data_IF_599044080817
#
_entry.id   IF_599044080817
#
_cell.length_a   1.000
_cell.length_b   1.000
_cell.length_c   1.000
_cell.angle_alpha   90.00
_cell.angle_beta   90.00
_cell.angle_gamma   90.00
#
_symmetry.space_group_name_H-M   'P 1'
#
loop_
_entity.id
_entity.type
_entity.pdbx_description
1 polymer ?
#
# COMPACT_ATOMS: atom_id res chain seq x y z
N UNK A 1 14.76 30.72 15.51
CA UNK A 1 15.30 29.38 15.48
C UNK A 1 14.11 28.76 14.66
N UNK A 2 14.88 28.14 12.89
CA UNK A 2 13.90 27.20 12.70
C UNK A 2 13.66 26.03 13.22
N UNK A 3 12.08 25.66 13.44
CA UNK A 3 11.87 24.21 14.14
C UNK A 3 12.66 22.66 13.29
N UNK A 4 12.72 21.87 14.16
CA UNK A 4 13.37 21.01 13.51
C UNK A 4 12.53 20.14 12.43
N UNK A 5 13.28 19.84 11.35
CA UNK A 5 12.32 19.17 10.30
C UNK A 5 11.54 18.34 10.61
N UNK A 6 12.04 17.20 11.67
CA UNK A 6 11.06 16.49 12.41
C UNK A 6 9.48 16.73 12.75
N UNK A 7 9.12 17.57 13.19
CA UNK A 7 7.75 17.88 13.56
C UNK A 7 7.00 17.89 12.72
N UNK A 8 7.64 18.16 11.29
CA UNK A 8 6.38 18.82 9.92
C UNK A 8 5.10 17.20 9.73
N UNK A 9 3.49 18.24 9.57
CA UNK A 9 3.03 17.52 9.00
C UNK A 9 3.63 16.14 7.70
N UNK A 10 4.51 16.15 6.98
CA UNK A 10 5.15 15.18 6.32
C UNK A 10 5.40 13.98 7.00
N UNK A 11 6.04 14.10 8.36
CA UNK A 11 6.50 13.50 8.56
C UNK A 11 5.46 12.01 9.43
N UNK A 12 4.77 12.73 10.45
CA UNK A 12 3.56 12.31 10.92
C UNK A 12 2.75 11.63 9.58
N UNK A 13 2.04 12.56 8.77
CA UNK A 13 1.68 11.31 7.66
C UNK A 13 2.10 9.95 7.19
N UNK A 14 3.78 10.35 6.78
CA UNK A 14 4.61 9.02 6.49
C UNK A 14 4.22 7.89 7.49
N UNK A 15 4.54 8.65 8.85
CA UNK A 15 4.59 7.55 9.73
C UNK A 15 2.98 6.88 10.03
N UNK A 16 2.21 7.91 9.70
CA UNK A 16 0.65 7.30 9.99
C UNK A 16 0.21 6.01 8.67
N UNK A 17 0.85 6.17 7.81
CA UNK A 17 0.65 5.53 6.27
C UNK A 17 1.57 3.97 6.61
N UNK A 18 2.94 4.54 6.99
CA UNK A 18 3.87 3.32 7.33
C UNK A 18 3.28 2.50 8.76
N UNK A 19 2.51 2.86 9.70
CA UNK A 19 1.96 2.25 10.75
C UNK A 19 0.12 1.76 10.34
N UNK A 20 -0.35 2.22 9.32
CA UNK A 20 -1.30 1.67 8.60
C UNK A 20 -1.29 0.15 8.20
N UNK A 21 0.19 -0.31 7.68
CA UNK A 21 0.97 -1.06 6.51
C UNK A 21 1.63 -1.85 7.41
N UNK A 22 1.46 -1.44 9.32
CA UNK A 22 2.19 -2.39 10.16
C UNK A 22 3.80 -2.68 10.13
N UNK A 23 4.18 -1.80 9.38
CA UNK A 23 5.65 -1.78 8.75
C UNK A 23 6.66 -1.09 9.77
N UNK A 24 5.71 -0.26 10.68
CA UNK A 24 6.66 0.90 11.61
C UNK A 24 7.31 -0.20 12.71
N UNK A 25 8.48 0.69 13.30
CA UNK A 25 8.96 -0.10 14.65
C UNK A 25 8.51 0.77 15.89
N UNK A 26 7.62 -0.31 16.25
CA UNK A 26 7.27 0.53 17.68
C UNK A 26 8.09 -0.26 18.90
N UNK A 27 8.79 0.47 19.95
CA UNK A 27 9.66 0.61 21.02
C UNK A 27 8.99 -0.26 21.78
N UNK A 28 7.71 -0.19 22.14
CA UNK A 28 6.86 -1.38 23.23
C UNK A 28 6.79 -2.37 22.67
N UNK A 29 6.63 -3.50 23.37
CA UNK A 29 6.53 -4.97 23.00
C UNK A 29 5.19 -4.96 22.72
N UNK A 30 4.10 -4.62 23.49
CA UNK A 30 2.95 -4.14 22.76
C UNK A 30 2.28 -4.14 21.38
N UNK A 31 3.03 -2.96 21.16
CA UNK A 31 2.98 -2.36 19.72
C UNK A 31 3.57 -3.14 19.11
N UNK A 32 5.11 -3.73 19.26
CA UNK A 32 5.47 -4.88 18.08
C UNK A 32 4.64 -5.72 17.69
N UNK A 33 3.69 -6.37 18.78
CA UNK A 33 2.88 -7.57 18.59
C UNK A 33 1.71 -7.01 17.55
N UNK A 34 1.00 -5.86 17.67
CA UNK A 34 0.01 -5.16 17.23
C UNK A 34 0.65 -5.29 15.60
N UNK A 35 1.52 -4.40 15.35
CA UNK A 35 2.49 -4.10 13.95
C UNK A 35 2.57 -5.18 13.38
N UNK A 36 3.27 -6.60 13.79
CA UNK A 36 3.20 -8.02 13.31
C UNK A 36 1.74 -8.82 12.72
N UNK A 37 0.72 -8.35 14.07
CA UNK A 37 -0.50 -8.87 13.46
C UNK A 37 -0.90 -8.22 12.37
N UNK A 38 -1.02 -6.90 12.36
CA UNK A 38 -1.43 -6.33 10.86
C UNK A 38 -0.84 -6.88 9.78
N UNK A 39 1.00 -7.01 9.54
CA UNK A 39 1.10 -7.95 8.94
C UNK A 39 1.18 -9.05 8.69
N UNK A 40 0.96 -9.71 9.49
CA UNK A 40 0.59 -11.07 9.40
C UNK A 40 -0.93 -11.41 8.45
N UNK A 41 -1.72 -10.39 9.06
CA UNK A 41 -2.81 -10.89 8.66
C UNK A 41 -3.38 -9.90 7.04
N UNK A 42 -2.29 -8.87 6.71
CA UNK A 42 -2.14 -8.30 5.43
C UNK A 42 -1.63 -9.43 4.57
N UNK A 43 -0.96 -9.88 4.97
CA UNK A 43 -0.23 -11.13 3.65
C UNK A 43 -1.09 -12.28 3.82
N UNK A 44 -2.10 -12.81 4.73
CA UNK A 44 -2.71 -13.95 4.94
C UNK A 44 -4.31 -13.42 3.83
N UNK A 45 -4.42 -12.14 4.20
CA UNK A 45 -5.56 -11.36 3.37
C UNK A 45 -5.18 -11.29 1.93
N UNK A 46 -4.48 -11.32 1.37
CA UNK A 46 -3.46 -10.66 0.05
C UNK A 46 -3.35 -12.60 -0.44
N UNK A 47 -2.88 -13.23 -0.02
CA UNK A 47 -2.59 -14.83 -0.11
C UNK A 47 -4.15 -15.30 -0.91
N UNK A 48 -4.65 -15.20 0.35
CA UNK A 48 -7.08 -15.08 0.10
C UNK A 48 -7.08 -14.69 -1.69
N UNK A 49 -7.12 -13.45 -1.44
CA UNK A 49 -7.41 -12.84 -2.43
C UNK A 49 -6.68 -13.40 -4.06
N UNK A 50 -4.99 -13.72 -3.98
CA UNK A 50 -4.53 -14.26 -5.01
C UNK A 50 -5.27 -15.90 -5.34
N UNK A 51 -5.62 -16.59 -3.84
CA UNK A 51 -5.97 -17.81 -4.55
C UNK A 51 -7.59 -17.61 -4.80
N UNK A 52 -8.63 -16.35 -4.73
CA UNK A 52 -9.54 -16.45 -5.50
C UNK A 52 -9.87 -15.88 -6.59
N UNK A 53 -8.66 -15.16 -7.30
CA UNK A 53 -8.67 -14.67 -8.55
C UNK A 53 -8.04 -15.52 -9.36
N UNK A 54 -6.99 -16.42 -8.95
CA UNK A 54 -6.61 -17.26 -9.70
C UNK A 54 -7.60 -18.59 -9.78
N UNK A 55 -8.75 -18.84 -9.10
CA UNK A 55 -9.58 -19.67 -9.30
C UNK A 55 -10.78 -19.09 -10.38
N UNK A 56 -10.94 -17.71 -10.02
CA UNK A 56 -11.85 -17.10 -11.33
C UNK A 56 -11.10 -17.30 -12.28
N UNK A 57 -10.13 -17.02 -12.60
CA UNK A 57 -9.50 -17.18 -14.34
C UNK A 57 -9.70 -19.05 -14.50
N UNK A 58 -9.84 -19.84 -13.53
CA UNK A 58 -9.43 -21.45 -14.44
C UNK A 58 -11.16 -21.50 -14.55
N UNK A 59 -12.31 -20.65 -13.58
CA UNK A 59 -13.39 -20.33 -14.44
C UNK A 59 -13.60 -20.15 -15.81
N UNK A 60 -13.19 -19.12 -16.06
CA UNK A 60 -13.24 -18.02 -16.94
C UNK A 60 -12.56 -18.19 -18.22
N UNK A 61 -12.12 -19.99 -18.26
CA UNK A 61 -11.16 -19.36 -19.77
C UNK A 61 -11.55 -19.99 -20.95
N UNK A 62 -13.05 -20.54 -21.13
CA UNK A 62 -13.82 -20.87 -22.37
C UNK A 62 -14.10 -19.08 -23.12
N UNK A 63 -13.59 -18.34 -22.39
CA UNK A 63 -13.63 -16.34 -23.49
C UNK A 63 -12.88 -15.50 -23.01
N UNK A 64 -12.32 -15.50 -24.46
CA UNK A 64 -10.86 -15.07 -24.57
C UNK A 64 -10.59 -13.39 -23.78
N UNK A 65 -11.67 -12.80 -23.81
CA UNK A 65 -12.26 -11.55 -23.54
C UNK A 65 -11.79 -11.79 -21.88
N UNK A 66 -12.77 -12.83 -21.20
CA UNK A 66 -12.65 -12.82 -19.94
C UNK A 66 -11.39 -12.74 -19.40
N UNK A 67 -10.99 -13.85 -19.66
CA UNK A 67 -9.57 -14.47 -19.57
C UNK A 67 -8.67 -13.78 -19.54
N UNK A 68 -8.57 -12.89 -20.72
CA UNK A 68 -7.71 -11.42 -20.45
C UNK A 68 -7.59 -10.67 -19.35
N UNK A 69 -8.80 -10.31 -18.79
CA UNK A 69 -9.01 -9.56 -18.13
C UNK A 69 -9.23 -9.99 -16.55
N UNK A 70 -9.17 -11.32 -16.54
CA UNK A 70 -9.27 -12.06 -15.53
C UNK A 70 -7.33 -12.50 -14.92
N UNK A 71 -6.56 -12.40 -16.02
CA UNK A 71 -5.78 -12.70 -16.02
C UNK A 71 -4.61 -11.35 -15.98
N UNK A 72 -4.90 -10.42 -16.27
CA UNK A 72 -4.47 -8.87 -15.37
C UNK A 72 -4.53 -8.98 -14.13
N UNK A 73 -5.79 -9.40 -13.88
CA UNK A 73 -6.07 -9.18 -12.36
C UNK A 73 -5.19 -10.23 -11.47
N UNK A 74 -4.97 -11.10 -12.06
CA UNK A 74 -3.85 -12.06 -11.06
C UNK A 74 -2.64 -11.73 -11.46
N UNK A 75 -1.92 -10.80 -12.40
CA UNK A 75 -0.89 -10.74 -12.11
C UNK A 75 -0.72 -9.17 -11.78
N UNK A 76 -1.31 -8.13 -11.43
CA UNK A 76 -1.64 -7.04 -10.58
C UNK A 76 -2.06 -7.61 -8.73
N UNK A 77 -2.21 -8.54 -8.53
CA UNK A 77 -2.99 -8.76 -7.32
C UNK A 77 -1.31 -9.75 -7.24
N UNK A 78 -0.60 -10.79 -7.85
CA UNK A 78 0.66 -11.27 -7.86
C UNK A 78 1.59 -9.84 -7.51
N UNK A 79 1.74 -8.99 -8.18
CA UNK A 79 2.63 -7.99 -7.96
C UNK A 79 2.32 -7.21 -6.86
N UNK A 80 1.66 -7.30 -6.34
CA UNK A 80 1.13 -6.71 -5.17
C UNK A 80 1.61 -7.01 -4.15
N UNK A 81 1.47 -9.07 -3.95
CA UNK A 81 1.49 -9.86 -3.01
C UNK A 81 3.61 -10.11 -3.10
N UNK A 82 4.09 -9.62 -4.21
CA UNK A 82 5.43 -10.12 -4.23
C UNK A 82 6.31 -8.78 -3.98
N UNK A 83 5.52 -7.54 -3.62
CA UNK A 83 6.19 -6.28 -3.12
C UNK A 83 6.22 -6.67 -1.66
N UNK A 84 5.42 -6.59 -1.18
CA UNK A 84 4.91 -6.99 0.11
C UNK A 84 5.63 -8.01 0.86
N UNK A 85 6.09 -9.40 0.12
CA UNK A 85 7.10 -10.32 1.27
C UNK A 85 8.42 -9.61 1.03
N UNK A 86 8.67 -8.82 -0.39
CA UNK A 86 9.91 -8.26 -0.16
C UNK A 86 10.17 -7.69 0.62
N UNK A 87 9.80 -5.99 0.67
CA UNK A 87 9.58 -5.25 1.61
C UNK A 87 9.42 -6.20 3.53
N UNK A 88 8.39 -7.20 3.74
CA UNK A 88 8.26 -7.91 4.73
C UNK A 88 10.05 -8.71 4.94
N UNK A 89 10.28 -9.32 4.33
CA UNK A 89 11.77 -9.98 4.43
C UNK A 89 12.93 -8.53 4.94
N UNK A 90 13.16 -7.80 3.89
CA UNK A 90 14.07 -6.15 4.31
C UNK A 90 13.49 -5.50 5.30
N UNK A 91 12.45 -5.54 6.02
CA UNK A 91 11.74 -4.56 6.90
C UNK A 91 13.11 -4.62 8.06
N UNK A 92 13.96 -5.50 8.60
CA UNK A 92 14.73 -4.71 9.54
C UNK A 92 15.68 -3.50 8.96
N UNK A 93 15.88 -3.60 7.01
CA UNK A 93 16.83 -2.57 6.77
C UNK A 93 16.81 -1.48 6.63
N UNK A 94 14.93 -1.34 6.48
CA UNK A 94 14.01 -0.21 5.80
C UNK A 94 13.62 -0.03 7.38
N UNK A 95 13.77 -0.23 8.68
CA UNK A 95 13.69 0.51 9.79
C UNK A 95 15.18 1.27 9.99
N UNK A 96 16.09 0.26 9.87
CA UNK A 96 17.20 0.80 10.53
C UNK A 96 17.81 1.83 9.25
N UNK A 97 17.08 2.10 7.92
CA UNK A 97 17.40 2.99 7.24
C UNK A 97 16.60 4.41 8.07
N UNK A 98 15.44 4.28 8.50
CA UNK A 98 14.23 5.08 8.85
C UNK A 98 15.30 5.90 10.11
N UNK A 99 15.49 4.58 11.03
CA UNK A 99 15.95 5.38 12.49
C UNK A 99 17.53 6.39 11.90
N UNK A 100 18.03 5.37 10.82
CA UNK A 100 20.01 6.39 10.30
C UNK A 100 19.10 7.84 9.78
N UNK A 101 18.29 8.36 9.29
CA UNK A 101 17.73 9.00 8.34
C UNK A 101 17.13 9.52 9.91
N UNK A 102 16.82 9.52 10.65
CA UNK A 102 15.86 10.21 11.98
C UNK A 102 17.03 10.77 12.76
N UNK A 103 18.39 10.04 13.09
CA UNK A 103 19.16 10.63 13.86
C UNK A 103 20.21 11.44 13.17
N UNK A 104 20.35 11.24 11.58
CA UNK A 104 21.38 12.30 10.98
C UNK A 104 20.51 13.44 10.26
N UNK A 105 19.17 13.21 9.55
CA UNK A 105 18.51 14.29 8.97
C UNK A 105 17.75 14.49 9.49
N UNK A 106 16.75 14.04 10.61
CA UNK A 106 15.51 14.96 10.83
C UNK A 106 15.81 15.52 12.32
N UNK A 107 17.04 15.32 13.09
CA UNK A 107 17.17 16.08 14.29
C UNK A 107 18.21 16.90 14.05
N UNK A 108 19.33 17.19 13.01
CA UNK A 108 19.96 17.65 13.55
C UNK A 108 20.10 19.42 12.83
N UNK A 109 20.78 20.29 13.36
CA UNK A 109 20.50 21.73 13.42
C UNK A 109 21.23 22.09 11.61
N UNK A 110 20.34 22.48 10.34
CA UNK A 110 20.52 22.63 9.17
C UNK A 110 20.83 24.12 9.44
N UNK A 111 21.83 24.34 8.47
CA UNK A 111 22.03 25.88 7.92
C UNK A 111 20.50 26.35 7.46
N UNK A 112 20.30 27.30 7.56
CA UNK A 112 18.34 28.02 6.50
C UNK A 112 18.61 27.42 5.04
N UNK A 113 19.62 27.27 4.41
CA UNK A 113 19.98 26.10 2.89
C UNK A 113 19.63 25.14 2.39
N UNK A 114 20.29 24.14 4.22
CA UNK A 114 19.88 22.99 4.34
C UNK A 114 18.12 22.55 4.39
N UNK A 115 17.62 23.49 5.65
CA UNK A 115 16.48 23.66 5.98
C UNK A 115 15.43 23.78 5.27
N UNK A 116 15.73 24.27 3.73
CA UNK A 116 15.09 25.07 2.79
C UNK A 116 14.59 23.58 1.77
N UNK A 117 15.90 22.96 1.62
CA UNK A 117 16.28 22.00 0.96
C UNK A 117 16.06 20.59 1.06
N UNK A 118 15.96 20.62 2.30
CA UNK A 118 15.10 19.46 3.22
C UNK A 118 13.52 19.37 3.20
N UNK A 119 12.91 20.78 3.77
CA UNK A 119 11.35 20.74 3.03
C UNK A 119 10.73 20.83 1.90
N UNK A 120 11.71 21.45 0.74
CA UNK A 120 11.13 21.01 -0.62
C UNK A 120 10.95 19.43 -1.02
N UNK A 121 12.36 19.12 -0.74
CA UNK A 121 11.99 17.16 -0.55
C UNK A 121 10.66 16.48 0.17
N UNK A 122 10.48 16.86 1.25
CA UNK A 122 9.62 16.17 1.84
C UNK A 122 8.27 16.44 1.44
N UNK A 123 8.22 17.83 0.84
CA UNK A 123 7.22 18.36 0.15
C UNK A 123 6.82 17.33 -1.11
N UNK A 124 7.98 17.44 -1.84
CA UNK A 124 7.64 16.61 -3.10
C UNK A 124 7.17 14.92 -2.78
N UNK A 125 8.31 14.40 -1.85
CA UNK A 125 7.73 12.99 -1.62
C UNK A 125 6.46 12.90 -1.05
N UNK A 126 5.75 14.11 -0.03
CA UNK A 126 4.13 13.66 0.13
C UNK A 126 3.35 13.70 -1.17
N UNK A 127 3.62 14.91 -1.78
CA UNK A 127 2.98 15.29 -3.41
C UNK A 127 2.43 13.24 -3.70
N UNK A 128 4.09 13.00 -4.13
CA UNK A 128 3.66 12.10 -4.72
C UNK A 128 2.79 10.47 -4.20
N UNK A 129 3.21 10.37 -2.50
CA UNK A 129 2.22 9.72 -1.81
C UNK A 129 0.83 9.94 -1.66
N UNK A 130 0.61 11.22 -1.98
CA UNK A 130 -0.75 11.38 -1.95
C UNK A 130 -1.34 11.34 -3.14
N UNK A 131 -0.81 11.62 -4.24
CA UNK A 131 -1.48 11.19 -5.69
C UNK A 131 -1.52 9.73 -6.18
N UNK A 132 -0.41 9.39 -5.47
CA UNK A 132 -0.77 7.74 -5.87
C UNK A 132 -1.21 7.14 -5.03
N UNK A 133 -2.00 7.59 -3.22
CA UNK A 133 -3.06 6.91 -3.07
C UNK A 133 -4.26 7.36 -3.47
N UNK A 134 -4.17 8.64 -3.88
CA UNK A 134 -5.73 9.35 -4.60
C UNK A 134 -5.89 8.22 -5.52
N UNK A 135 -5.02 8.22 -6.92
CA UNK A 135 -5.50 7.30 -7.99
C UNK A 135 -5.67 5.72 -7.46
N UNK A 136 -5.34 5.03 -6.82
CA UNK A 136 -5.58 4.05 -6.13
C UNK A 136 -6.57 3.60 -5.17
N UNK A 137 -7.47 4.72 -4.63
CA UNK A 137 -8.81 5.45 -4.25
C UNK A 137 -9.56 5.42 -5.62
N UNK A 138 -9.24 5.82 -6.47
CA UNK A 138 -10.48 6.54 -7.95
C UNK A 138 -10.32 4.96 -8.33
N UNK A 139 -9.31 4.08 -8.76
CA UNK A 139 -9.21 3.09 -9.38
C UNK A 139 -10.58 2.37 -8.69
N UNK A 140 -10.48 2.19 -7.17
CA UNK A 140 -11.04 1.26 -6.33
C UNK A 140 -12.66 1.56 -6.53
N UNK A 141 -13.15 3.07 -6.08
CA UNK A 141 -13.92 4.09 -6.46
C UNK A 141 -15.00 3.58 -8.28
N UNK A 142 -13.90 3.43 -9.09
CA UNK A 142 -14.55 3.39 -10.53
C UNK A 142 -14.88 1.74 -10.87
N UNK A 143 -14.04 0.93 -10.04
CA UNK A 143 -14.51 -0.62 -9.95
C UNK A 143 -15.71 -1.11 -9.05
N UNK A 144 -16.08 -0.28 -8.03
CA UNK A 144 -17.14 -0.36 -7.30
C UNK A 144 -18.47 -0.16 -8.27
N UNK A 145 -17.96 1.13 -8.85
CA UNK A 145 -19.39 2.03 -9.61
C UNK A 145 -19.99 1.10 -10.76
N UNK A 146 -18.69 0.37 -11.88
CA UNK A 146 -19.09 -0.11 -12.83
C UNK A 146 -19.87 -0.90 -12.60
N UNK A 147 -20.53 -1.89 -11.66
CA UNK A 147 -21.36 -3.22 -11.61
C UNK A 147 -22.55 -2.41 -11.38
N UNK A 148 -22.96 -0.67 -10.58
CA UNK A 148 -23.87 -0.06 -10.66
C UNK A 148 -24.39 0.70 -11.57
N UNK A 149 -23.47 0.91 -12.73
CA UNK A 149 -24.75 1.79 -13.39
C UNK A 149 -24.32 1.06 -14.99
N UNK A 150 -23.57 -0.83 -15.24
CA UNK A 150 -23.60 -1.73 -15.86
C UNK A 150 -25.48 -2.74 -15.41
N UNK A 151 -26.21 -2.63 -16.33
CA UNK A 151 -27.40 -3.30 -16.21
C UNK A 151 -26.77 -5.01 -16.17
N UNK A 152 -27.99 -5.46 -15.32
CA UNK A 152 -27.53 -6.49 -14.19
C UNK A 152 -27.37 -7.78 -15.60
N UNK A 153 -25.96 -8.03 -15.88
CA UNK A 153 -25.49 -8.87 -16.94
C UNK A 153 -24.95 -10.01 -16.21
N UNK A 154 -24.77 -10.06 -14.92
CA UNK A 154 -24.27 -11.00 -14.02
C UNK A 154 -25.31 -11.43 -13.18
N UNK A 155 -26.93 -10.96 -13.73
CA UNK A 155 -27.78 -11.89 -13.02
C UNK A 155 -28.28 -13.18 -13.94
N UNK A 156 -28.25 -13.49 -15.03
CA UNK A 156 -27.53 -13.97 -16.14
C UNK A 156 -26.91 -15.75 -15.74
N UNK A 157 -25.35 -15.03 -14.80
CA UNK A 157 -24.69 -15.94 -14.48
C UNK A 157 -25.12 -16.76 -13.09
N UNK A 158 -25.64 -16.17 -12.23
CA UNK A 158 -26.00 -16.68 -10.78
C UNK A 158 -27.45 -17.72 -11.65
N UNK A 159 -28.09 -17.68 -12.64
CA UNK A 159 -29.04 -17.97 -13.19
C UNK A 159 -28.87 -19.38 -13.71
N UNK A 160 -27.27 -19.54 -14.67
CA UNK A 160 -27.27 -20.39 -15.46
C UNK A 160 -26.15 -21.31 -14.08
N UNK A 161 -26.03 -21.23 -12.77
CA UNK A 161 -25.40 -21.83 -11.71
C UNK A 161 -26.74 -22.43 -11.28
N UNK A 162 -27.78 -23.59 -11.99
CA UNK A 162 -28.54 -24.30 -11.40
C UNK A 162 -28.62 -25.61 -12.16
#
# INVERSE_FOLDING_TARGET
MASAPGNSWSVTLTAAFIRCCGFWAEDTEFGRKIMNLILNYSIVALLFAFCVTSNDMYNCSDDFDKFTYCGLNVVTVGFGFYKLVAFSMKRKMFLDLIYYAKKHFWFCYYDEYGAEVMRRCMRRCVGIIVFAVFMCHLTIIIHFIKPLIGKPQYVEVSVLYK
#
